data_IF_068735773874
#
_entry.id   IF_068735773874
#
_cell.length_a   1.000
_cell.length_b   1.000
_cell.length_c   1.000
_cell.angle_alpha   90.00
_cell.angle_beta   90.00
_cell.angle_gamma   90.00
#
_symmetry.space_group_name_H-M   'P 1'
#
loop_
_entity.id
_entity.type
_entity.pdbx_description
1 polymer ?
#
# COMPACT_ATOMS: atom_id res chain seq x y z
N UNK A 1 5.61 -14.13 14.37
CA UNK A 1 7.07 -13.50 14.59
C UNK A 1 7.66 -12.20 13.12
N UNK A 2 7.33 -11.10 14.09
CA UNK A 2 7.13 -10.14 12.92
C UNK A 2 9.20 -10.38 12.25
N UNK A 3 9.11 -10.44 11.33
CA UNK A 3 10.55 -10.58 10.55
C UNK A 3 11.48 -8.76 11.32
N UNK A 4 12.34 -8.95 11.70
CA UNK A 4 13.43 -7.45 11.54
C UNK A 4 13.44 -7.18 9.76
N UNK A 5 13.31 -5.90 9.90
CA UNK A 5 13.73 -5.37 8.38
C UNK A 5 15.23 -4.60 8.38
N UNK A 6 15.84 -4.58 7.22
CA UNK A 6 17.28 -4.35 6.90
C UNK A 6 17.27 -2.76 7.82
N UNK A 7 16.28 -1.92 7.53
CA UNK A 7 16.53 -0.68 8.05
C UNK A 7 16.22 -0.54 9.46
N UNK A 8 15.81 -1.99 10.52
CA UNK A 8 15.58 -1.48 11.78
C UNK A 8 17.06 -1.96 11.83
N UNK A 9 17.61 -3.37 11.62
CA UNK A 9 19.02 -3.88 12.19
C UNK A 9 19.64 -2.74 11.85
N UNK A 10 19.94 -2.28 10.79
CA UNK A 10 21.07 -0.56 10.54
C UNK A 10 20.43 0.15 11.51
N UNK A 11 19.48 0.92 11.96
CA UNK A 11 19.21 1.81 12.94
C UNK A 11 19.67 1.25 14.18
N UNK A 12 19.40 -0.10 14.61
CA UNK A 12 19.83 -0.51 15.76
C UNK A 12 21.47 -0.61 15.88
N UNK A 13 22.43 -0.89 14.94
CA UNK A 13 23.63 -0.45 15.14
C UNK A 13 24.43 0.87 15.35
N UNK A 14 23.49 1.75 14.36
CA UNK A 14 24.09 2.70 14.20
C UNK A 14 23.75 3.41 15.82
N UNK A 15 22.70 2.84 16.59
CA UNK A 15 22.31 3.15 17.80
C UNK A 15 23.51 2.67 18.62
N UNK A 16 23.35 1.58 18.53
CA UNK A 16 24.84 1.39 19.50
C UNK A 16 25.85 1.70 19.34
N UNK A 17 26.31 1.67 18.08
CA UNK A 17 27.39 2.34 17.43
C UNK A 17 27.93 4.06 18.17
N UNK A 18 26.56 4.68 18.05
CA UNK A 18 26.86 6.04 18.64
C UNK A 18 26.92 6.06 20.29
N UNK A 19 25.71 5.30 21.19
CA UNK A 19 26.10 5.10 22.85
C UNK A 19 27.38 4.85 23.08
N UNK A 20 28.00 3.54 22.34
CA UNK A 20 29.49 3.16 22.74
C UNK A 20 30.36 4.36 22.12
N UNK A 21 30.22 5.23 21.18
CA UNK A 21 31.20 6.12 20.68
C UNK A 21 31.39 6.97 21.96
N UNK A 22 29.86 7.36 22.27
CA UNK A 22 29.81 8.77 23.44
C UNK A 22 30.67 8.42 24.62
N UNK A 23 30.23 7.19 24.92
CA UNK A 23 31.15 6.43 25.98
C UNK A 23 32.40 6.80 26.21
N UNK A 24 33.05 6.59 25.08
CA UNK A 24 34.67 6.61 24.75
C UNK A 24 35.01 8.10 24.78
N UNK A 25 34.38 8.91 24.09
CA UNK A 25 34.42 10.26 24.06
C UNK A 25 34.34 10.81 25.02
N UNK A 26 33.14 10.38 26.11
CA UNK A 26 33.46 10.91 27.23
C UNK A 26 34.68 11.00 27.96
N UNK A 27 35.06 9.46 28.19
CA UNK A 27 36.58 8.82 29.23
C UNK A 27 37.56 9.40 28.39
N UNK A 28 37.77 9.37 27.12
CA UNK A 28 38.70 10.78 27.02
C UNK A 28 38.80 12.31 27.83
N UNK A 29 37.59 12.55 27.03
CA UNK A 29 37.12 13.85 28.03
C UNK A 29 37.74 13.75 29.47
N UNK A 30 36.91 13.17 30.29
CA UNK A 30 37.94 13.09 31.50
C UNK A 30 39.45 12.96 31.95
N UNK A 31 39.45 12.06 31.05
CA UNK A 31 41.60 11.68 31.47
C UNK A 31 42.09 13.00 30.62
N UNK A 32 41.34 13.86 29.91
CA UNK A 32 42.12 15.43 29.35
C UNK A 32 41.86 16.00 30.39
N UNK A 33 41.03 16.54 30.75
CA UNK A 33 40.63 16.85 32.29
C UNK A 33 41.99 16.54 33.46
N UNK A 34 42.11 15.14 33.27
CA UNK A 34 42.91 14.90 34.84
C UNK A 34 44.36 15.37 34.26
N UNK A 35 44.62 15.26 33.09
CA UNK A 35 46.38 15.49 32.93
C UNK A 35 46.72 16.97 32.38
N UNK A 36 45.88 17.90 32.09
CA UNK A 36 46.21 19.44 31.97
C UNK A 36 45.87 20.21 33.22
N UNK A 37 45.94 19.74 34.47
CA UNK A 37 46.44 20.35 35.65
C UNK A 37 47.73 20.20 35.83
N UNK A 38 48.20 19.69 35.26
CA UNK A 38 49.83 19.18 35.90
C UNK A 38 50.73 20.08 34.56
N UNK A 39 50.81 20.68 33.05
CA UNK A 39 51.48 21.33 32.37
C UNK A 39 51.49 22.35 31.76
N UNK A 40 52.09 23.44 32.18
CA UNK A 40 52.22 24.80 31.74
C UNK A 40 53.40 24.74 30.92
N UNK A 41 53.19 24.85 29.44
CA UNK A 41 53.86 25.58 28.44
C UNK A 41 53.54 25.61 27.00
N UNK A 42 53.71 26.85 26.31
CA UNK A 42 54.00 27.31 25.31
C UNK A 42 53.46 26.77 23.38
N UNK A 43 52.73 27.73 22.84
CA UNK A 43 53.08 28.00 21.69
C UNK A 43 52.60 26.94 20.34
N UNK A 44 51.71 27.25 19.68
CA UNK A 44 51.78 27.99 18.36
C UNK A 44 50.49 27.60 17.79
N UNK A 45 49.68 28.48 17.26
CA UNK A 45 48.56 29.22 16.50
C UNK A 45 48.59 28.36 15.04
N UNK A 46 47.93 27.39 14.94
CA UNK A 46 47.27 26.64 13.65
C UNK A 46 46.16 26.28 13.77
N UNK A 47 45.17 27.30 12.71
CA UNK A 47 43.74 27.07 12.77
C UNK A 47 43.25 25.49 12.11
N UNK A 48 43.48 24.90 13.17
CA UNK A 48 43.11 23.67 12.40
C UNK A 48 41.30 23.52 13.21
N UNK A 49 40.49 23.53 12.13
CA UNK A 49 39.23 23.36 12.65
C UNK A 49 38.42 22.13 13.35
N UNK A 50 37.97 22.33 14.13
CA UNK A 50 38.11 21.30 15.70
C UNK A 50 37.41 19.96 14.72
N UNK A 51 38.07 18.77 15.06
CA UNK A 51 37.38 17.65 14.12
C UNK A 51 35.92 17.26 14.95
N UNK A 52 35.03 17.46 14.06
CA UNK A 52 33.70 17.22 14.99
C UNK A 52 34.13 15.69 15.57
N UNK A 53 33.32 15.73 17.01
CA UNK A 53 33.27 14.21 17.24
C UNK A 53 32.89 13.04 17.00
N UNK A 54 33.27 12.03 17.00
CA UNK A 54 32.54 10.41 15.75
C UNK A 54 31.22 10.44 16.03
N UNK A 55 30.41 10.97 17.50
CA UNK A 55 29.43 10.48 17.92
C UNK A 55 28.29 11.33 17.64
N UNK A 56 28.89 12.51 16.84
CA UNK A 56 28.09 13.73 16.22
C UNK A 56 27.82 13.44 14.58
N UNK A 57 29.24 12.55 14.48
CA UNK A 57 28.72 12.41 12.44
C UNK A 57 27.94 11.00 12.39
N UNK A 58 27.77 10.37 13.79
CA UNK A 58 27.10 9.24 13.79
C UNK A 58 25.68 9.79 13.98
N UNK A 59 25.22 10.51 14.94
CA UNK A 59 24.06 11.10 15.42
C UNK A 59 23.42 11.70 13.95
N UNK A 60 23.98 12.61 12.91
CA UNK A 60 24.16 13.01 11.76
C UNK A 60 23.62 11.94 10.81
N UNK A 61 24.10 10.57 10.72
CA UNK A 61 23.75 9.69 10.17
C UNK A 61 22.29 8.93 10.28
N UNK A 62 22.10 8.84 11.83
CA UNK A 62 20.54 8.59 12.16
C UNK A 62 19.82 9.43 11.77
N UNK A 63 19.81 10.61 11.93
CA UNK A 63 18.50 11.58 11.32
C UNK A 63 18.42 11.34 9.96
N UNK A 64 19.42 11.04 9.33
CA UNK A 64 19.66 11.07 7.73
C UNK A 64 18.90 9.90 7.41
N UNK A 65 19.22 8.69 8.27
CA UNK A 65 18.41 7.37 8.24
C UNK A 65 16.77 7.54 8.35
N UNK A 66 16.35 8.35 9.84
CA UNK A 66 15.11 8.39 10.00
C UNK A 66 14.03 9.85 8.86
N UNK A 67 14.91 10.80 8.41
CA UNK A 67 14.36 11.37 7.80
C UNK A 67 14.23 11.31 6.77
N UNK A 68 14.04 9.64 6.11
CA UNK A 68 13.97 9.37 4.63
C UNK A 68 12.86 7.45 5.35
N UNK A 69 11.91 7.26 4.71
CA UNK A 69 11.09 6.48 5.18
C UNK A 69 11.97 4.73 4.29
N UNK A 70 12.57 4.80 3.46
CA UNK A 70 13.25 4.17 2.86
C UNK A 70 15.18 4.28 2.75
N UNK A 71 15.79 3.19 2.60
CA UNK A 71 16.95 3.37 2.97
C UNK A 71 17.72 3.65 1.43
N UNK A 72 16.74 2.73 0.41
CA UNK A 72 17.63 3.07 -0.79
C UNK A 72 16.15 3.76 -1.41
N UNK A 73 16.30 4.10 -2.45
CA UNK A 73 15.76 4.65 -3.73
C UNK A 73 14.77 3.50 -4.03
N UNK A 74 13.40 4.15 -3.83
CA UNK A 74 11.64 3.18 -4.61
C UNK A 74 12.25 3.65 -6.07
N UNK A 75 12.51 2.24 -6.54
CA UNK A 75 12.18 1.36 -8.28
C UNK A 75 11.19 2.27 -8.79
N UNK A 76 11.18 3.20 -9.71
CA UNK A 76 9.43 3.71 -10.10
C UNK A 76 9.52 2.34 -11.16
N UNK A 77 8.44 1.64 -11.11
CA UNK A 77 8.00 0.51 -11.97
C UNK A 77 6.69 1.36 -12.96
N UNK A 78 7.11 2.04 -14.31
CA UNK A 78 6.28 2.37 -14.99
C UNK A 78 4.63 1.78 -15.21
N UNK A 79 3.45 2.15 -15.42
CA UNK A 79 2.66 1.83 -15.66
C UNK A 79 1.01 2.40 -16.06
N UNK A 80 0.31 1.98 -16.97
CA UNK A 80 -0.87 2.77 -17.44
C UNK A 80 -1.97 2.32 -16.23
N UNK A 81 -2.87 3.27 -16.63
CA UNK A 81 -4.65 3.34 -16.21
C UNK A 81 -5.40 3.75 -17.43
N UNK A 82 -4.82 3.70 -18.89
CA UNK A 82 -4.87 4.03 -19.89
C UNK A 82 -6.24 2.66 -20.32
N UNK A 83 -5.83 1.40 -20.01
CA UNK A 83 -6.66 0.46 -20.23
C UNK A 83 -7.87 0.11 -19.51
N UNK A 84 -7.40 0.94 -17.80
CA UNK A 84 -8.65 0.80 -17.19
C UNK A 84 -9.80 1.60 -17.50
N UNK A 85 -9.69 2.85 -17.81
CA UNK A 85 -10.62 4.29 -18.70
C UNK A 85 -11.10 3.40 -19.94
N UNK A 86 -9.82 3.23 -20.59
CA UNK A 86 -10.59 2.44 -21.97
C UNK A 86 -11.95 0.90 -22.09
N UNK A 87 -11.21 0.38 -21.31
CA UNK A 87 -12.59 -0.57 -20.57
C UNK A 87 -13.92 -0.09 -19.70
N UNK A 88 -14.12 1.36 -19.21
CA UNK A 88 -15.18 1.85 -18.63
C UNK A 88 -15.74 2.67 -19.30
N UNK A 89 -14.51 3.65 -20.07
CA UNK A 89 -15.97 3.95 -21.05
C UNK A 89 -16.17 3.38 -22.31
N UNK A 90 -14.90 3.60 -23.32
CA UNK A 90 -15.16 2.72 -25.01
C UNK A 90 -16.00 1.60 -25.00
N UNK A 91 -15.39 0.95 -24.31
CA UNK A 91 -15.76 -0.98 -24.25
C UNK A 91 -17.23 -0.76 -23.58
N UNK A 92 -17.77 -0.06 -22.66
CA UNK A 92 -18.48 -0.39 -22.06
C UNK A 92 -19.41 0.69 -22.94
N UNK A 93 -19.49 1.28 -23.59
CA UNK A 93 -20.18 2.05 -24.33
C UNK A 93 -20.67 1.46 -25.78
N UNK A 94 -19.60 1.02 -26.27
CA UNK A 94 -19.56 1.18 -27.95
C UNK A 94 -19.91 -0.18 -28.09
N UNK A 95 -18.47 -1.35 -27.16
CA UNK A 95 -18.39 -2.53 -27.69
C UNK A 95 -18.58 -3.81 -26.19
N UNK A 96 -19.92 -3.76 -25.96
CA UNK A 96 -20.80 -4.42 -24.76
C UNK A 96 -19.96 -6.17 -24.82
N UNK A 97 -20.11 -6.70 -25.93
CA UNK A 97 -19.49 -7.99 -25.85
C UNK A 97 -18.04 -8.02 -25.15
N UNK A 98 -17.09 -7.07 -25.94
CA UNK A 98 -15.72 -7.15 -24.95
C UNK A 98 -15.97 -6.66 -23.32
N UNK A 99 -16.48 -5.80 -23.29
CA UNK A 99 -16.38 -5.03 -22.40
C UNK A 99 -16.94 -6.53 -20.78
N UNK A 100 -17.57 -7.11 -21.66
CA UNK A 100 -18.43 -8.87 -20.98
C UNK A 100 -17.30 -9.77 -21.19
N UNK A 101 -16.42 -9.45 -22.01
CA UNK A 101 -15.25 -10.80 -22.08
C UNK A 101 -14.24 -10.50 -20.70
N UNK A 102 -14.21 -9.32 -20.55
CA UNK A 102 -12.92 -8.80 -19.58
C UNK A 102 -13.65 -8.72 -18.39
N UNK A 103 -15.05 -8.72 -18.32
CA UNK A 103 -15.93 -8.20 -16.66
C UNK A 103 -16.72 -9.69 -16.22
N UNK A 104 -17.19 -10.80 -17.22
CA UNK A 104 -17.99 -11.50 -16.93
C UNK A 104 -19.48 -10.90 -16.57
N UNK A 105 -19.63 -9.54 -17.31
CA UNK A 105 -20.93 -8.85 -16.72
C UNK A 105 -20.97 -8.13 -17.88
N UNK A 106 -22.31 -7.64 -17.99
CA UNK A 106 -22.78 -6.83 -18.94
C UNK A 106 -23.05 -5.55 -18.73
N UNK A 107 -22.75 -4.36 -18.80
CA UNK A 107 -22.45 -3.10 -19.03
C UNK A 107 -23.46 -2.79 -17.65
N UNK A 108 -24.80 -3.23 -18.15
CA UNK A 108 -26.29 -2.36 -17.42
C UNK A 108 -26.31 -3.16 -15.57
N UNK A 109 -25.85 -4.47 -15.72
CA UNK A 109 -25.50 -4.99 -14.77
C UNK A 109 -24.30 -4.87 -13.52
N UNK A 110 -23.22 -4.38 -14.30
CA UNK A 110 -22.30 -3.47 -14.10
C UNK A 110 -22.81 -2.43 -12.95
N UNK A 111 -23.16 -1.27 -14.03
CA UNK A 111 -24.01 0.07 -13.33
C UNK A 111 -24.57 -0.18 -12.05
N UNK A 112 -25.93 -1.54 -12.23
CA UNK A 112 -26.33 -1.93 -11.15
C UNK A 112 -25.98 -1.98 -9.85
N UNK A 113 -24.84 -2.84 -10.35
CA UNK A 113 -23.60 -3.22 -8.74
C UNK A 113 -23.60 -2.00 -8.10
N UNK A 114 -22.73 -1.45 -9.26
CA UNK A 114 -21.94 0.02 -8.35
C UNK A 114 -23.24 0.83 -7.89
N UNK A 115 -24.03 0.96 -8.61
CA UNK A 115 -24.92 1.75 -7.81
C UNK A 115 -25.85 1.29 -6.66
N UNK A 116 -25.90 0.23 -6.20
CA UNK A 116 -26.09 -0.76 -5.30
C UNK A 116 -24.98 -0.75 -4.27
N UNK A 117 -23.69 -0.01 -4.44
CA UNK A 117 -22.79 -0.45 -3.54
C UNK A 117 -21.94 1.07 -3.01
N UNK A 118 -22.64 2.06 -4.14
CA UNK A 118 -22.09 3.43 -3.98
C UNK A 118 -21.80 3.76 -2.23
N UNK A 119 -23.34 3.76 -1.76
CA UNK A 119 -23.53 4.28 -0.34
C UNK A 119 -22.57 3.37 0.84
N UNK A 120 -21.97 2.34 0.24
CA UNK A 120 -21.30 1.65 1.33
C UNK A 120 -20.51 2.25 2.18
N UNK A 121 -20.26 2.21 3.35
CA UNK A 121 -19.20 3.24 4.25
C UNK A 121 -17.80 2.57 3.90
N UNK A 122 -17.28 1.86 3.50
CA UNK A 122 -15.98 1.04 3.14
C UNK A 122 -15.54 1.65 1.72
N UNK A 123 -16.14 2.62 1.01
CA UNK A 123 -15.86 3.32 -0.10
C UNK A 123 -15.63 5.18 0.72
N UNK A 124 -15.87 5.54 1.83
CA UNK A 124 -15.79 6.28 2.05
C UNK A 124 -14.49 6.63 3.41
N UNK A 125 -13.59 7.38 3.44
CA UNK A 125 -12.88 7.54 4.02
C UNK A 125 -12.73 8.90 4.99
N UNK A 126 -12.90 9.30 6.03
CA UNK A 126 -12.39 11.07 6.57
C UNK A 126 -11.33 11.32 6.65
N UNK A 127 -10.72 11.11 5.37
CA UNK A 127 -9.02 11.66 4.89
C UNK A 127 -9.59 12.57 3.77
N UNK A 128 -8.05 13.55 3.79
CA UNK A 128 -8.29 14.67 2.86
C UNK A 128 -7.45 13.73 1.46
N UNK A 129 -7.34 12.71 1.27
CA UNK A 129 -7.34 12.09 0.16
C UNK A 129 -8.49 10.99 -0.10
N UNK A 130 -9.04 11.85 -1.53
CA UNK A 130 -10.00 10.68 -2.02
C UNK A 130 -9.85 9.58 -2.13
N UNK A 131 -10.26 8.36 -1.93
CA UNK A 131 -10.83 6.98 -2.30
C UNK A 131 -10.74 6.78 -4.21
N UNK A 132 -10.89 5.83 -4.31
CA UNK A 132 -10.24 6.02 -5.89
C UNK A 132 -12.54 5.39 -6.05
N UNK A 133 -13.36 5.94 -7.33
CA UNK A 133 -14.58 5.44 -7.92
C UNK A 133 -14.69 4.31 -7.61
N UNK A 134 -15.77 4.21 -7.13
CA UNK A 134 -16.75 2.64 -6.43
C UNK A 134 -16.45 2.24 -7.76
N UNK A 135 -16.80 2.61 -8.96
CA UNK A 135 -16.68 2.03 -10.55
C UNK A 135 -15.55 1.50 -10.73
N UNK A 136 -14.46 2.25 -10.26
CA UNK A 136 -12.98 1.82 -10.30
C UNK A 136 -12.95 0.27 -9.73
N UNK A 137 -13.09 0.29 -8.47
CA UNK A 137 -12.77 -0.82 -7.59
C UNK A 137 -13.46 -1.70 -7.97
N UNK A 138 -14.92 -1.69 -8.04
CA UNK A 138 -15.52 -3.03 -9.11
C UNK A 138 -15.06 -3.45 -9.99
N UNK A 139 -14.19 -2.48 -10.87
CA UNK A 139 -14.19 -3.17 -12.21
C UNK A 139 -12.71 -3.97 -11.88
N UNK A 140 -11.98 -3.23 -10.88
CA UNK A 140 -10.54 -3.91 -10.79
C UNK A 140 -10.96 -5.12 -10.40
N UNK A 141 -12.18 -5.72 -9.02
CA UNK A 141 -11.85 -6.93 -8.80
C UNK A 141 -12.83 -7.93 -9.73
N UNK A 142 -13.64 -7.50 -10.44
CA UNK A 142 -14.31 -8.22 -11.83
C UNK A 142 -13.13 -8.66 -12.11
N UNK A 143 -12.49 -7.63 -12.93
CA UNK A 143 -11.17 -7.95 -13.86
C UNK A 143 -10.43 -8.68 -13.48
N UNK A 144 -10.13 -8.80 -12.06
CA UNK A 144 -9.47 -9.82 -11.24
C UNK A 144 -9.95 -11.28 -11.61
N UNK A 145 -11.17 -11.16 -11.32
CA UNK A 145 -11.87 -12.56 -10.90
C UNK A 145 -12.59 -12.99 -12.66
N UNK A 146 -12.86 -12.53 -13.28
CA UNK A 146 -12.73 -13.03 -14.96
C UNK A 146 -11.45 -13.80 -15.14
N UNK A 147 -10.77 -13.43 -14.60
CA UNK A 147 -9.11 -13.99 -15.32
C UNK A 147 -8.31 -15.21 -14.28
N UNK A 148 -7.96 -16.21 -14.87
CA UNK A 148 -7.46 -17.41 -14.21
C UNK A 148 -5.93 -17.15 -14.12
N UNK A 149 -5.06 -17.30 -13.36
CA UNK A 149 -3.36 -17.75 -13.30
C UNK A 149 -2.92 -16.55 -13.05
N UNK A 150 -1.38 -16.37 -13.90
CA UNK A 150 -1.06 -15.10 -13.79
C UNK A 150 -1.91 -13.47 -14.12
N UNK A 151 -3.04 -14.05 -14.89
CA UNK A 151 -3.60 -12.96 -15.23
C UNK A 151 -4.16 -12.36 -14.16
N UNK A 152 -4.78 -13.32 -13.35
CA UNK A 152 -5.41 -12.93 -11.99
C UNK A 152 -4.59 -12.76 -11.02
N UNK A 153 -3.25 -12.39 -10.60
CA UNK A 153 -2.06 -12.09 -10.37
C UNK A 153 -2.11 -10.37 -9.66
N UNK A 154 -1.98 -10.14 -8.31
CA UNK A 154 -2.48 -8.65 -7.89
C UNK A 154 -1.40 -7.83 -9.14
N UNK A 155 0.11 -8.80 -9.21
CA UNK A 155 1.09 -7.51 -9.75
C UNK A 155 0.13 -7.28 -11.40
N UNK A 156 0.12 -8.61 -12.00
CA UNK A 156 -0.35 -8.43 -13.56
C UNK A 156 -1.54 -7.11 -13.93
N UNK A 157 -2.79 -7.19 -12.86
CA UNK A 157 -4.03 -6.55 -12.53
C UNK A 157 -3.26 -5.50 -12.49
N UNK A 158 -2.38 -4.98 -11.04
CA UNK A 158 -1.99 -3.63 -11.11
C UNK A 158 -0.97 -2.57 -12.40
N UNK A 159 -0.64 -3.76 -12.87
CA UNK A 159 0.32 -3.27 -14.18
C UNK A 159 -0.90 -2.59 -15.08
N UNK A 160 -1.88 -3.74 -15.20
CA UNK A 160 -2.75 -3.10 -16.08
C UNK A 160 -3.97 -1.97 -15.91
N UNK A 161 -4.26 -2.06 -14.91
CA UNK A 161 -4.92 -0.76 -13.99
C UNK A 161 -4.09 0.34 -13.70
N UNK A 162 -2.93 0.63 -14.00
CA UNK A 162 -2.24 1.79 -13.16
C UNK A 162 -2.33 1.53 -11.94
N UNK A 163 -2.24 0.56 -11.23
CA UNK A 163 -2.16 0.44 -9.44
C UNK A 163 -1.00 0.43 -9.18
N UNK A 164 -1.25 0.63 -7.72
CA UNK A 164 -0.17 -0.36 -6.48
C UNK A 164 -0.87 -1.65 -6.08
N UNK A 165 0.52 -2.68 -6.21
CA UNK A 165 0.03 -4.06 -5.91
C UNK A 165 -0.96 -3.89 -4.56
N UNK A 166 -0.54 -3.17 -3.62
CA UNK A 166 -0.90 -3.16 -2.26
C UNK A 166 -2.43 -2.85 -2.51
N UNK A 167 -2.64 -1.98 -3.68
CA UNK A 167 -3.94 -1.30 -3.72
C UNK A 167 -5.04 -1.99 -4.55
N UNK A 168 -4.80 -2.68 -5.33
CA UNK A 168 -5.09 -3.75 -5.70
C UNK A 168 -6.02 -4.72 -4.92
N UNK A 169 -4.83 -5.40 -3.95
CA UNK A 169 -5.09 -6.29 -2.51
C UNK A 169 -6.44 -5.35 -1.76
N UNK A 170 -6.21 -4.05 -1.22
CA UNK A 170 -6.66 -3.42 -0.49
C UNK A 170 -8.49 -3.03 -1.44
N UNK A 171 -7.97 -3.14 -2.67
CA UNK A 171 -9.49 -2.84 -3.98
C UNK A 171 -10.45 -4.26 -3.61
N UNK A 172 -9.61 -5.62 -3.72
CA UNK A 172 -10.29 -6.58 -3.69
C UNK A 172 -11.04 -6.80 -2.39
N UNK A 173 -10.36 -6.43 -1.14
CA UNK A 173 -11.15 -6.85 0.40
C UNK A 173 -11.97 -5.84 0.50
N UNK A 174 -12.46 -4.36 -0.01
CA UNK A 174 -12.93 -3.36 0.16
C UNK A 174 -14.43 -3.89 -0.51
N UNK A 175 -14.01 -4.45 -1.58
CA UNK A 175 -15.12 -4.74 -2.85
C UNK A 175 -16.06 -6.09 -2.10
N UNK A 176 -15.46 -7.36 -1.65
CA UNK A 176 -16.03 -8.19 -1.34
C UNK A 176 -16.25 -8.24 0.17
N UNK A 177 -15.74 -6.99 0.85
CA UNK A 177 -16.39 -6.52 1.95
C UNK A 177 -18.33 -5.70 1.75
N UNK A 178 -18.19 -5.24 1.16
CA UNK A 178 -19.36 -4.66 0.56
C UNK A 178 -20.30 -5.72 0.06
N UNK A 179 -19.93 -6.67 -0.36
CA UNK A 179 -20.58 -7.53 -1.22
C UNK A 179 -21.12 -8.50 -0.44
N UNK A 180 -20.63 -8.92 0.45
CA UNK A 180 -20.22 -9.86 1.79
C UNK A 180 -20.92 -9.08 3.10
N UNK A 181 -21.89 -7.90 2.62
CA UNK A 181 -22.13 -6.79 4.00
C UNK A 181 -23.81 -7.85 3.94
N UNK A 182 -24.32 -7.77 4.99
CA UNK A 182 -25.28 -9.02 5.39
C UNK A 182 -26.72 -7.95 4.76
N UNK A 183 -27.35 -6.84 4.81
CA UNK A 183 -27.87 -5.98 4.10
C UNK A 183 -27.97 -6.03 2.66
N UNK A 184 -26.37 -6.49 2.07
CA UNK A 184 -26.50 -6.65 1.14
C UNK A 184 -26.80 -7.78 0.60
N UNK A 185 -26.56 -8.85 0.69
CA UNK A 185 -26.45 -10.26 0.36
C UNK A 185 -27.97 -11.01 0.65
N UNK A 186 -28.80 -10.20 1.99
CA UNK A 186 -30.50 -10.07 2.11
C UNK A 186 -31.20 -9.46 0.79
N UNK A 187 -30.87 -8.60 0.20
CA UNK A 187 -31.50 -8.05 -1.23
C UNK A 187 -31.33 -8.79 -2.06
N UNK A 188 -29.95 -9.31 -2.33
CA UNK A 188 -29.63 -9.70 -3.87
C UNK A 188 -29.67 -11.27 -3.72
N UNK A 189 -29.88 -12.28 -2.65
CA UNK A 189 -29.74 -13.49 -2.60
C UNK A 189 -30.97 -13.86 -1.68
N UNK A 190 -31.98 -13.97 -2.26
CA UNK A 190 -33.32 -13.96 -1.34
C UNK A 190 -33.40 -15.96 -1.74
N UNK A 191 -33.66 -16.60 -0.89
CA UNK A 191 -34.28 -17.63 -1.14
C UNK A 191 -35.58 -18.12 -1.24
N UNK A 192 -35.37 -19.07 -2.86
CA UNK A 192 -36.66 -18.85 -3.52
C UNK A 192 -37.89 -19.39 -2.41
N UNK A 193 -39.25 -18.14 -2.62
CA UNK A 193 -40.71 -18.91 -1.70
C UNK A 193 -41.41 -20.51 -2.32
N UNK A 194 -42.22 -20.38 -1.69
CA UNK A 194 -42.76 -21.64 -2.16
C UNK A 194 -43.13 -21.87 -3.05
N UNK A 195 -44.18 -20.34 -3.50
CA UNK A 195 -44.27 -20.75 -4.93
C UNK A 195 -43.78 -20.65 -6.61
N UNK A 196 -42.38 -19.76 -5.62
CA UNK A 196 -41.36 -19.82 -6.70
C UNK A 196 -40.25 -21.25 -7.30
N UNK A 197 -40.56 -22.14 -5.87
CA UNK A 197 -40.34 -23.21 -5.96
C UNK A 197 -41.21 -24.30 -6.74
N UNK A 198 -42.24 -23.99 -6.74
CA UNK A 198 -43.39 -24.77 -7.17
C UNK A 198 -43.27 -24.48 -8.53
N UNK A 199 -43.61 -23.01 -9.26
CA UNK A 199 -43.14 -23.06 -10.56
C UNK A 199 -41.67 -23.21 -11.34
N UNK A 200 -40.72 -23.47 -10.44
CA UNK A 200 -39.52 -24.34 -11.01
C UNK A 200 -39.69 -25.60 -10.79
N UNK A 201 -40.68 -26.21 -10.12
CA UNK A 201 -41.05 -27.95 -10.26
C UNK A 201 -41.67 -28.54 -11.51
N UNK A 202 -42.97 -27.48 -12.08
CA UNK A 202 -43.33 -27.20 -13.42
C UNK A 202 -42.44 -27.40 -14.39
N UNK A 203 -41.29 -26.38 -14.16
CA UNK A 203 -40.39 -26.37 -15.84
C UNK A 203 -39.84 -27.70 -15.58
N UNK A 204 -39.45 -28.35 -14.58
CA UNK A 204 -39.17 -30.02 -14.53
C UNK A 204 -39.48 -31.02 -14.99
N UNK A 205 -40.86 -30.89 -14.87
CA UNK A 205 -41.77 -31.66 -15.13
C UNK A 205 -42.50 -32.19 -16.88
N UNK A 206 -41.91 -30.70 -17.51
CA UNK A 206 -42.23 -30.70 -18.70
C UNK A 206 -40.93 -31.06 -19.48
#
# INVERSE_FOLDING_TARGET
>A
MPRQTERQATTEVLFEAFVLQLLVEGQQNIQVSSYESSVSESSDEEEDTPLQPLSTSILVAVLEVNSRRYLQDCITIPKTSENLYMLLGEYKMNYPNLFRSYMRMSPMAFDSLVEKLRDHPVFHNRSENEQLPVEVQVAVLLYRFAHFGNAASVQKVGLWAGLGYGTVNLITRRVLTAICHEPFRRRVMKWPGVSEKEAAKVWVEE
#
